data_IF_427923554986
#
_entry.id   IF_427923554986
#
_cell.length_a   1.000
_cell.length_b   1.000
_cell.length_c   1.000
_cell.angle_alpha   90.00
_cell.angle_beta   90.00
_cell.angle_gamma   90.00
#
_symmetry.space_group_name_H-M   'P 1'
#
loop_
_entity.id
_entity.type
_entity.pdbx_description
1 polymer ?
#
# COMPACT_ATOMS: atom_id res chain seq x y z
N UNK A 1 3.12 -5.56 11.33
CA UNK A 1 3.69 -6.08 10.20
C UNK A 1 2.57 -6.95 9.18
N UNK A 2 2.85 -6.42 7.44
CA UNK A 2 1.35 -7.14 6.77
C UNK A 2 2.11 -8.41 6.43
N UNK A 3 1.73 -9.79 6.28
CA UNK A 3 2.20 -10.68 6.20
C UNK A 3 0.57 -11.09 5.31
N UNK A 4 0.86 -12.59 4.66
CA UNK A 4 -0.02 -13.37 4.17
C UNK A 4 -1.00 -13.29 5.05
N UNK A 5 -2.37 -13.03 4.55
CA UNK A 5 -3.95 -12.86 4.53
C UNK A 5 -4.05 -11.87 5.54
N UNK A 6 -3.23 -11.05 5.64
CA UNK A 6 -3.20 -9.52 6.23
C UNK A 6 -4.33 -8.53 5.36
N UNK A 7 -5.79 -8.28 6.17
CA UNK A 7 -6.40 -7.60 5.34
C UNK A 7 -5.96 -5.93 5.42
N UNK A 8 -6.32 -5.12 4.52
CA UNK A 8 -5.41 -4.25 4.46
C UNK A 8 -6.86 -2.73 3.50
N UNK A 9 -6.85 -1.67 3.99
CA UNK A 9 -7.54 -0.48 3.61
C UNK A 9 -6.61 -0.30 1.87
N UNK A 10 -7.69 0.28 1.68
CA UNK A 10 -6.96 1.29 0.09
C UNK A 10 -7.19 2.62 0.49
N UNK A 11 -6.29 3.20 -0.05
CA UNK A 11 -5.76 4.69 0.20
C UNK A 11 -6.26 5.66 -0.85
N UNK A 12 -6.80 4.70 -2.12
CA UNK A 12 -6.49 5.99 -3.24
C UNK A 12 -8.10 5.32 -3.80
N UNK A 13 -8.37 6.32 -4.67
CA UNK A 13 -9.84 6.27 -5.43
C UNK A 13 -10.00 5.27 -6.59
N UNK A 14 -9.04 4.53 -6.74
CA UNK A 14 -9.04 3.64 -7.65
C UNK A 14 -10.53 2.57 -7.47
N UNK A 15 -11.22 2.66 -6.91
CA UNK A 15 -12.69 1.88 -6.77
C UNK A 15 -12.13 0.77 -5.80
N UNK A 16 -11.32 0.14 -5.26
CA UNK A 16 -11.05 -0.77 -4.40
C UNK A 16 -11.30 -0.24 -2.76
N UNK A 17 -12.00 -1.10 -1.86
CA UNK A 17 -11.78 -0.29 -0.47
C UNK A 17 -10.93 -1.30 0.31
N UNK A 18 -11.06 -2.96 0.22
CA UNK A 18 -10.69 -3.49 0.82
C UNK A 18 -9.91 -4.49 -0.02
N UNK A 19 -8.60 -4.66 0.90
CA UNK A 19 -7.46 -6.03 -0.11
C UNK A 19 -7.10 -6.62 1.11
N UNK A 20 -6.50 -8.01 0.72
CA UNK A 20 -5.78 -9.21 1.34
C UNK A 20 -4.59 -9.39 0.91
N UNK A 21 -3.75 -9.48 1.54
CA UNK A 21 -2.35 -9.73 1.08
C UNK A 21 -2.22 -11.20 0.83
N UNK A 22 -1.81 -11.60 -0.24
CA UNK A 22 -1.84 -13.10 -0.62
C UNK A 22 -0.28 -13.83 -0.56
N UNK A 23 0.45 -12.37 -0.81
CA UNK A 23 2.30 -12.64 -1.28
C UNK A 23 2.95 -11.72 -0.73
N UNK A 24 4.21 -11.52 -0.26
CA UNK A 24 4.87 -10.20 -0.17
C UNK A 24 5.97 -10.39 -1.15
N UNK A 25 6.45 -9.97 -2.24
CA UNK A 25 7.14 -9.93 -2.93
C UNK A 25 8.36 -9.30 -2.95
N UNK A 26 9.48 -9.81 -2.95
CA UNK A 26 11.12 -9.53 -3.13
C UNK A 26 12.26 -11.06 -2.30
N UNK A 27 11.71 -12.00 -2.57
CA UNK A 27 12.30 -13.13 -2.15
C UNK A 27 11.39 -14.18 -1.75
N UNK A 28 11.95 -15.80 -2.32
CA UNK A 28 11.31 -16.52 -1.89
C UNK A 28 11.15 -16.81 -0.75
N UNK A 29 11.56 -16.61 0.80
CA UNK A 29 11.05 -16.80 1.85
C UNK A 29 10.40 -15.19 2.70
N UNK A 30 10.51 -14.22 1.67
CA UNK A 30 10.10 -12.79 2.16
C UNK A 30 8.61 -13.19 3.49
N UNK A 31 8.51 -12.84 4.49
CA UNK A 31 6.93 -13.06 5.36
C UNK A 31 6.00 -11.57 5.28
N UNK A 32 7.35 -10.68 5.64
CA UNK A 32 6.55 -9.57 6.45
C UNK A 32 7.08 -8.55 5.30
N UNK A 33 6.25 -7.65 5.02
CA UNK A 33 5.76 -6.69 4.36
C UNK A 33 5.64 -5.36 5.28
N UNK A 34 6.46 -4.11 5.03
CA UNK A 34 6.86 -2.94 5.89
C UNK A 34 6.50 -1.56 4.95
N UNK A 35 6.98 -0.79 5.28
CA UNK A 35 6.68 0.84 4.24
C UNK A 35 7.16 0.55 2.59
N UNK A 36 6.68 0.85 1.90
CA UNK A 36 7.44 0.71 0.80
C UNK A 36 7.45 -0.49 -0.08
N UNK A 37 7.38 -1.16 0.49
CA UNK A 37 7.43 -2.48 0.10
C UNK A 37 5.92 -3.12 -0.98
N UNK A 38 5.85 -3.78 -2.30
CA UNK A 38 5.19 -4.38 -2.93
C UNK A 38 4.53 -5.56 -2.22
N UNK A 39 2.86 -5.77 -2.55
CA UNK A 39 2.68 -7.04 -2.33
C UNK A 39 1.30 -7.27 -3.18
N UNK A 40 1.12 -8.17 -3.55
CA UNK A 40 -0.11 -9.14 -4.47
C UNK A 40 -1.26 -8.72 -3.04
N UNK A 41 -2.23 -9.09 -4.02
CA UNK A 41 -3.29 -8.53 -2.92
C UNK A 41 -4.64 -8.52 -4.01
N UNK A 42 -5.57 -9.84 -3.31
CA UNK A 42 -7.02 -9.81 -3.59
C UNK A 42 -8.23 -9.58 -3.30
N UNK A 43 -8.69 -8.57 -4.09
CA UNK A 43 -9.52 -7.60 -3.82
C UNK A 43 -11.00 -8.15 -2.89
N UNK A 44 -11.42 -7.32 -1.72
CA UNK A 44 -11.92 -8.24 -0.87
C UNK A 44 -13.34 -7.20 -1.23
N UNK A 45 -13.26 -5.68 -1.32
CA UNK A 45 -14.32 -4.63 -0.94
C UNK A 45 -14.16 -3.80 -2.32
N UNK A 46 -15.45 -3.61 -3.22
CA UNK A 46 -15.30 -2.55 -3.95
C UNK A 46 -16.59 -1.60 -4.53
N UNK A 47 -15.87 -0.43 -4.13
CA UNK A 47 -16.77 1.15 -4.71
C UNK A 47 -17.72 0.66 -5.98
N UNK A 48 -19.21 0.87 -5.99
CA UNK A 48 -20.29 0.60 -6.58
C UNK A 48 -19.24 1.11 -7.99
N UNK A 49 -19.65 0.56 -9.52
CA UNK A 49 -19.42 1.45 -10.63
C UNK A 49 -17.47 1.31 -10.62
N UNK A 50 -16.76 0.79 -10.12
CA UNK A 50 -15.65 0.46 -10.12
C UNK A 50 -15.29 0.00 -11.21
N UNK A 51 -14.15 -0.15 -11.72
CA UNK A 51 -13.12 -0.46 -12.87
C UNK A 51 -12.41 -1.70 -12.07
N UNK A 52 -12.22 -1.90 -11.00
CA UNK A 52 -11.36 -2.51 -9.93
C UNK A 52 -13.02 -3.78 -9.68
N UNK A 53 -12.43 -4.70 -10.21
CA UNK A 53 -13.26 -6.05 -10.03
C UNK A 53 -13.13 -6.82 -9.00
N UNK A 54 -13.98 -6.83 -8.05
CA UNK A 54 -13.92 -8.01 -6.67
C UNK A 54 -13.56 -9.43 -6.63
N UNK A 55 -12.79 -9.76 -6.13
CA UNK A 55 -11.78 -11.21 -6.18
C UNK A 55 -10.59 -11.05 -7.07
N UNK A 56 -10.74 -10.10 -8.04
CA UNK A 56 -8.95 -9.71 -9.11
C UNK A 56 -7.96 -9.61 -8.32
N UNK A 57 -6.93 -9.83 -8.88
CA UNK A 57 -5.81 -9.88 -8.10
C UNK A 57 -5.16 -8.76 -8.75
N UNK A 58 -4.35 -7.78 -7.70
CA UNK A 58 -3.86 -6.54 -8.14
C UNK A 58 -2.29 -6.20 -7.18
N UNK A 59 -1.92 -5.87 -7.89
CA UNK A 59 -0.19 -5.30 -6.97
C UNK A 59 -0.57 -4.13 -6.56
N UNK A 60 -0.31 -3.54 -5.36
CA UNK A 60 -0.20 -2.40 -4.35
C UNK A 60 1.47 -2.21 -3.47
N UNK A 61 1.43 -1.29 -2.92
CA UNK A 61 2.38 -0.67 -2.31
C UNK A 61 2.12 0.02 -1.13
N UNK A 62 2.77 -1.05 0.28
CA UNK A 62 2.18 -0.45 1.66
C UNK A 62 2.45 0.94 1.68
N UNK A 63 1.89 1.66 1.65
CA UNK A 63 1.76 3.34 2.31
C UNK A 63 1.68 3.72 3.72
N UNK A 64 0.97 3.08 4.63
CA UNK A 64 1.12 3.24 6.29
C UNK A 64 0.61 1.86 6.56
N UNK A 65 1.95 1.58 7.86
CA UNK A 65 1.73 0.44 8.78
C UNK A 65 1.80 0.40 9.99
N UNK A 66 0.82 -0.09 10.90
CA UNK A 66 0.58 -0.11 12.29
C UNK A 66 1.85 -0.40 13.27
N UNK A 67 2.94 -1.73 12.52
CA UNK A 67 4.09 -1.47 13.49
C UNK A 67 4.58 -0.53 13.16
N UNK A 68 5.74 -0.34 14.11
CA UNK A 68 6.41 0.95 14.26
C UNK A 68 7.50 0.91 13.28
N UNK A 69 8.18 1.85 12.34
CA UNK A 69 8.94 1.19 11.84
C UNK A 69 10.34 2.55 11.84
N UNK A 70 11.31 1.50 12.29
CA UNK A 70 12.70 2.67 13.18
C UNK A 70 12.95 3.21 11.45
N UNK A 71 13.08 4.90 11.86
CA UNK A 71 13.96 5.64 10.51
C UNK A 71 15.76 5.64 11.11
N UNK A 72 16.53 5.95 10.00
CA UNK A 72 17.66 6.02 9.86
C UNK A 72 18.40 6.89 11.20
N UNK A 73 17.63 8.08 11.27
CA UNK A 73 17.73 8.98 12.30
C UNK A 73 17.50 8.94 13.73
N UNK A 74 17.04 7.55 13.93
CA UNK A 74 16.49 7.18 15.32
C UNK A 74 15.30 7.31 15.64
N UNK A 75 14.49 7.75 14.87
CA UNK A 75 13.01 7.88 15.28
C UNK A 75 12.06 7.09 14.65
N UNK A 76 10.93 6.72 14.79
CA UNK A 76 9.76 6.20 14.62
C UNK A 76 8.33 6.32 13.95
N UNK A 77 8.39 5.80 13.32
CA UNK A 77 6.68 6.39 12.73
C UNK A 77 5.58 4.95 12.65
N UNK A 78 4.43 5.52 13.32
CA UNK A 78 3.68 4.19 13.39
C UNK A 78 2.37 5.13 12.43
N UNK A 79 1.10 4.29 12.03
CA UNK A 79 0.04 4.78 11.51
C UNK A 79 -1.06 4.15 12.58
N UNK A 80 -2.27 4.51 12.48
CA UNK A 80 -3.48 3.72 13.11
C UNK A 80 -4.02 2.24 12.47
N UNK A 81 -3.35 2.41 11.35
CA UNK A 81 -3.72 1.45 10.51
C UNK A 81 -3.12 0.63 9.51
N UNK A 82 -3.24 -0.09 8.53
CA UNK A 82 -2.58 -0.40 7.71
C UNK A 82 -3.43 -0.51 6.26
N UNK A 83 -2.45 0.47 5.30
CA UNK A 83 -3.05 1.05 4.34
C UNK A 83 -2.12 0.46 2.93
N UNK A 84 -2.60 0.58 1.76
CA UNK A 84 -1.97 0.37 0.60
C UNK A 84 -2.78 1.05 -0.76
N UNK A 85 -1.24 1.40 -1.66
CA UNK A 85 -1.91 2.22 -2.70
C UNK A 85 -1.84 1.38 -3.98
N UNK A 86 -2.61 1.08 -4.67
CA UNK A 86 -2.78 -0.19 -5.76
C UNK A 86 -2.06 0.91 -7.47
N UNK A 87 -1.33 -0.58 -7.43
CA UNK A 87 -0.44 -0.21 -8.16
C UNK A 87 -0.18 -0.70 -9.63
N UNK A 88 -0.14 -0.59 -10.91
CA UNK A 88 0.51 -1.44 -11.84
C UNK A 88 2.06 -2.12 -11.79
N UNK A 89 2.28 -3.08 -12.65
CA UNK A 89 3.28 -3.37 -13.37
C UNK A 89 4.49 -2.19 -13.49
N UNK A 90 4.45 -1.24 -13.44
CA UNK A 90 5.39 -0.59 -13.91
C UNK A 90 5.43 0.61 -12.55
N UNK A 91 4.75 -0.03 -11.64
CA UNK A 91 5.14 0.59 -10.15
C UNK A 91 4.20 2.41 -10.47
N UNK A 92 3.21 2.47 -11.29
CA UNK A 92 2.26 4.28 -11.11
C UNK A 92 1.20 3.22 -10.67
N UNK A 93 0.75 4.66 -9.78
CA UNK A 93 -0.55 4.20 -9.27
C UNK A 93 -1.71 4.12 -9.81
N UNK A 94 -2.97 3.12 -9.49
CA UNK A 94 -3.78 3.18 -10.46
C UNK A 94 -5.01 4.37 -10.61
N UNK A 95 -4.74 4.71 -9.16
CA UNK A 95 -5.81 6.07 -9.12
C UNK A 95 -5.40 7.38 -9.20
N UNK A 96 -6.38 8.37 -9.14
CA UNK A 96 -5.79 9.93 -9.22
C UNK A 96 -5.47 10.66 -8.14
N UNK A 97 -5.75 9.97 -6.52
CA UNK A 97 -5.54 10.51 -5.62
C UNK A 97 -5.64 9.69 -4.35
N UNK A 98 -4.58 10.09 -3.37
CA UNK A 98 -5.13 9.24 -2.51
C UNK A 98 -4.98 10.32 -1.18
N UNK A 99 -5.82 9.80 -0.33
CA UNK A 99 -6.40 9.89 0.46
C UNK A 99 -5.31 9.37 2.01
N UNK A 100 -5.37 10.75 2.85
CA UNK A 100 -4.62 10.54 4.12
C UNK A 100 -3.22 11.03 3.82
N UNK A 101 -2.67 10.77 5.22
CA UNK A 101 -0.53 11.02 4.84
C UNK A 101 -0.31 9.48 4.45
N UNK A 102 0.83 9.98 3.70
CA UNK A 102 1.71 8.46 3.34
C UNK A 102 2.93 8.28 4.19
N UNK A 103 3.98 7.88 3.89
CA UNK A 103 5.01 7.39 4.79
C UNK A 103 6.08 7.90 3.62
N UNK A 104 7.05 9.22 4.32
CA UNK A 104 8.30 9.35 3.83
C UNK A 104 9.25 8.03 3.29
N UNK A 105 9.21 6.92 3.60
CA UNK A 105 9.98 5.98 3.05
C UNK A 105 9.65 5.74 1.34
N UNK A 106 8.34 6.10 0.84
CA UNK A 106 8.22 5.95 -0.27
C UNK A 106 8.98 6.47 -1.75
N UNK A 107 9.41 7.46 -0.71
CA UNK A 107 10.33 8.49 -1.48
C UNK A 107 11.74 7.78 -2.02
N UNK A 108 12.54 7.33 -0.88
CA UNK A 108 13.65 6.56 -0.84
C UNK A 108 13.24 5.39 -1.97
N UNK A 109 11.93 4.79 -1.86
CA UNK A 109 11.75 3.65 -2.65
C UNK A 109 10.98 3.80 -4.31
N UNK A 110 11.32 5.30 -4.94
CA UNK A 110 10.95 5.86 -5.96
C UNK A 110 9.88 5.57 -6.42
N UNK A 111 8.74 5.86 -5.40
CA UNK A 111 7.27 5.89 -5.70
C UNK A 111 6.73 7.46 -5.55
N UNK A 112 7.42 8.19 -6.19
CA UNK A 112 7.54 9.48 -6.38
C UNK A 112 6.21 9.95 -6.90
N UNK A 113 5.43 9.11 -7.71
CA UNK A 113 3.88 9.58 -8.39
C UNK A 113 3.12 9.57 -7.38
N UNK A 114 3.29 8.67 -6.66
CA UNK A 114 2.16 8.14 -5.28
C UNK A 114 2.39 9.24 -4.32
N UNK A 115 3.69 9.45 -4.07
CA UNK A 115 4.31 10.78 -2.86
C UNK A 115 3.48 12.37 -3.50
N UNK A 116 3.54 12.79 -5.00
CA UNK A 116 2.95 14.03 -5.37
C UNK A 116 1.26 13.85 -5.35
N UNK A 117 1.23 12.66 -5.26
CA UNK A 117 -0.77 12.79 -5.06
C UNK A 117 -1.06 12.95 -3.92
N UNK A 118 -0.12 12.26 -2.96
CA UNK A 118 -0.31 12.36 -1.26
C UNK A 118 -0.87 13.44 -0.78
N UNK A 119 -1.76 13.92 -0.17
CA UNK A 119 -2.16 14.86 0.41
C UNK A 119 -1.25 15.28 1.85
N UNK A 120 -0.41 14.46 2.75
CA UNK A 120 0.34 14.70 3.38
C UNK A 120 1.66 13.50 3.37
N UNK A 121 3.05 14.04 3.46
CA UNK A 121 4.21 12.53 3.55
C UNK A 121 4.77 13.03 5.00
N UNK A 122 4.63 12.32 5.83
CA UNK A 122 4.76 12.31 6.91
C UNK A 122 6.29 11.25 6.94
#
# INVERSE_FOLDING_TARGET
>A
MIQQETRLAVADNSGAKEVMCIKVLGGSRRRYAGLGDVIICSVKAVQAGSDVKKKSIVRAVVVRCKQPTRRPDGSYIRFDSNAVVIIDKDANPRGTRIFGAVARELRDRRFMKIVSLANEVV
#
